data_IF_509193409725
#
_entry.id   IF_509193409725
#
_cell.length_a   1.000
_cell.length_b   1.000
_cell.length_c   1.000
_cell.angle_alpha   90.00
_cell.angle_beta   90.00
_cell.angle_gamma   90.00
#
_symmetry.space_group_name_H-M   'P 1'
#
loop_
_entity.id
_entity.type
_entity.pdbx_description
1 polymer ?
#
# COMPACT_ATOMS: atom_id res chain seq x y z
N UNK A 1 -7.75 -7.70 4.75
CA UNK A 1 -8.19 -6.36 3.72
C UNK A 1 -8.27 -5.31 4.83
N UNK A 2 -8.90 -4.96 5.71
CA UNK A 2 -9.42 -4.50 6.48
C UNK A 2 -8.13 -3.32 7.25
N UNK A 3 -7.21 -4.15 7.85
CA UNK A 3 -5.60 -3.80 8.17
C UNK A 3 -5.12 -2.67 7.08
N UNK A 4 -5.11 -2.80 5.78
CA UNK A 4 -4.44 -1.84 4.82
C UNK A 4 -4.77 -0.65 4.82
N UNK A 5 -7.04 -0.80 4.36
CA UNK A 5 -7.33 0.32 4.05
C UNK A 5 -7.65 1.70 5.57
N UNK A 6 -7.23 1.24 6.49
CA UNK A 6 -6.82 1.75 8.37
C UNK A 6 -5.66 2.76 8.22
N UNK A 7 -4.79 2.20 7.33
CA UNK A 7 -3.13 2.47 7.29
C UNK A 7 -3.60 3.41 6.38
N UNK A 8 -4.04 3.13 4.84
CA UNK A 8 -4.34 3.98 3.86
C UNK A 8 -5.34 5.24 4.42
N UNK A 9 -6.14 5.15 5.11
CA UNK A 9 -6.70 6.34 5.77
C UNK A 9 -5.97 7.49 6.43
N UNK A 10 -5.06 6.59 7.22
CA UNK A 10 -4.06 7.43 8.57
C UNK A 10 -3.13 8.50 7.53
N UNK A 11 -2.62 7.91 6.15
CA UNK A 11 -1.81 8.50 5.46
C UNK A 11 -2.11 10.02 4.65
N UNK A 12 -3.68 9.13 4.41
CA UNK A 12 -4.30 10.40 3.47
C UNK A 12 -5.22 11.12 4.47
N UNK A 13 -5.10 10.98 5.71
CA UNK A 13 -6.62 11.60 6.35
C UNK A 13 -6.77 13.26 6.05
N UNK A 14 -5.55 13.88 6.22
CA UNK A 14 -5.81 15.28 6.31
C UNK A 14 -5.80 15.94 4.97
N UNK A 15 -5.62 15.20 3.57
CA UNK A 15 -6.29 15.81 2.60
C UNK A 15 -7.85 15.32 2.60
N UNK A 16 -8.29 14.09 3.43
CA UNK A 16 -9.11 13.75 2.81
C UNK A 16 -10.30 15.04 3.93
N UNK A 17 -9.67 15.19 5.15
CA UNK A 17 -10.32 16.05 6.16
C UNK A 17 -10.36 17.68 5.21
N UNK A 18 -9.02 18.12 4.48
CA UNK A 18 -9.13 19.40 3.70
C UNK A 18 -9.98 19.07 3.06
N UNK A 19 -9.94 18.29 1.95
CA UNK A 19 -11.81 18.08 1.07
C UNK A 19 -12.88 18.21 1.58
N UNK A 20 -12.94 17.41 2.87
CA UNK A 20 -14.55 17.38 3.02
C UNK A 20 -15.52 18.78 3.73
N UNK A 21 -14.19 18.63 4.42
CA UNK A 21 -14.12 20.87 5.65
C UNK A 21 -14.46 21.69 4.18
N UNK A 22 -13.78 22.03 2.76
CA UNK A 22 -14.14 22.63 2.19
C UNK A 22 -15.65 22.43 1.45
N UNK A 23 -15.57 21.25 1.14
CA UNK A 23 -17.25 21.41 0.49
C UNK A 23 -18.63 21.22 1.26
N UNK A 24 -18.04 20.83 2.90
CA UNK A 24 -19.30 21.23 3.88
C UNK A 24 -19.35 22.78 4.13
N UNK A 25 -18.00 23.80 4.07
CA UNK A 25 -17.98 24.90 4.46
C UNK A 25 -18.56 25.62 3.00
N UNK A 26 -18.50 25.01 2.30
CA UNK A 26 -19.26 25.82 0.83
C UNK A 26 -20.87 25.58 0.95
N UNK A 27 -21.54 24.42 1.42
CA UNK A 27 -22.86 24.04 1.34
C UNK A 27 -23.41 24.22 2.39
N UNK A 28 -23.26 24.05 3.88
CA UNK A 28 -23.34 24.45 5.08
C UNK A 28 -23.82 26.15 5.55
N UNK A 29 -24.97 25.83 6.22
CA UNK A 29 -25.24 27.72 6.69
C UNK A 29 -24.29 27.66 8.01
N UNK A 30 -23.67 28.80 8.02
CA UNK A 30 -22.90 29.00 9.10
C UNK A 30 -22.46 30.81 9.79
N UNK A 31 -22.96 30.97 11.12
CA UNK A 31 -22.83 32.26 10.83
C UNK A 31 -23.93 33.36 10.26
N UNK A 32 -25.01 32.51 9.76
CA UNK A 32 -26.14 33.38 9.07
C UNK A 32 -27.09 33.59 9.89
N UNK A 33 -28.36 34.44 9.52
CA UNK A 33 -29.39 34.99 10.31
C UNK A 33 -30.52 33.93 9.75
N UNK A 34 -31.23 33.15 10.68
CA UNK A 34 -32.31 32.17 10.29
C UNK A 34 -32.02 30.99 9.88
N UNK A 35 -31.39 29.84 10.65
CA UNK A 35 -30.80 28.40 10.46
C UNK A 35 -31.63 27.95 10.97
N UNK A 36 -32.57 27.35 9.93
CA UNK A 36 -33.47 26.39 10.18
C UNK A 36 -33.36 24.77 9.68
N UNK A 37 -33.82 23.75 10.04
CA UNK A 37 -33.21 22.19 10.07
C UNK A 37 -33.61 22.17 9.15
N UNK A 38 -34.88 22.48 7.94
CA UNK A 38 -34.83 22.63 6.28
C UNK A 38 -34.06 22.82 5.68
N UNK A 39 -33.19 24.27 5.73
CA UNK A 39 -32.48 24.37 5.16
C UNK A 39 -30.83 23.84 5.44
N UNK A 40 -30.50 23.40 6.20
CA UNK A 40 -30.21 21.97 6.51
C UNK A 40 -30.10 21.17 5.97
N UNK A 41 -31.37 20.41 5.99
CA UNK A 41 -31.35 19.31 5.18
C UNK A 41 -31.23 19.43 3.57
N UNK A 42 -31.23 20.87 2.89
CA UNK A 42 -30.91 20.71 1.74
C UNK A 42 -30.00 20.92 1.35
N UNK A 43 -29.17 21.91 2.37
CA UNK A 43 -27.44 21.82 2.35
C UNK A 43 -26.95 20.26 2.10
N UNK A 44 -27.32 19.24 3.02
CA UNK A 44 -27.02 17.95 2.89
C UNK A 44 -27.16 17.37 1.75
N UNK A 45 -28.05 16.88 1.03
CA UNK A 45 -28.44 17.27 -0.63
C UNK A 45 -27.65 17.02 -1.22
N UNK A 46 -27.58 18.49 -1.37
CA UNK A 46 -26.84 19.48 -2.67
C UNK A 46 -25.52 18.52 -2.38
N UNK A 47 -24.48 18.93 -0.78
CA UNK A 47 -23.26 17.93 -0.66
C UNK A 47 -23.39 16.42 -0.71
N UNK A 48 -24.50 15.80 -0.85
CA UNK A 48 -24.35 14.20 -1.28
C UNK A 48 -24.66 14.12 -2.44
N UNK A 49 -24.92 14.60 -3.43
CA UNK A 49 -25.16 14.85 -5.00
C UNK A 49 -23.93 15.24 -5.11
N UNK A 50 -22.53 16.22 -4.69
CA UNK A 50 -20.98 16.89 -4.91
C UNK A 50 -20.81 15.30 -4.14
N UNK A 51 -20.75 14.34 -3.43
CA UNK A 51 -20.28 13.64 -2.77
C UNK A 51 -20.50 12.30 -3.88
N UNK A 52 -21.13 12.13 -4.71
CA UNK A 52 -21.89 11.13 -5.66
C UNK A 52 -22.70 9.87 -4.47
N UNK A 53 -23.53 10.46 -3.33
CA UNK A 53 -24.13 9.47 -2.92
C UNK A 53 -23.54 8.24 -1.97
N UNK A 54 -22.14 8.30 -1.40
CA UNK A 54 -21.75 7.44 -0.68
C UNK A 54 -21.95 7.55 0.83
N UNK A 55 -22.87 8.42 1.42
CA UNK A 55 -23.01 8.99 2.43
C UNK A 55 -24.61 9.32 3.53
N UNK A 56 -24.47 8.76 4.57
CA UNK A 56 -25.69 9.01 5.16
C UNK A 56 -25.49 10.61 6.26
N UNK A 57 -26.58 11.49 5.84
CA UNK A 57 -26.55 12.53 6.98
C UNK A 57 -27.22 12.28 8.01
N UNK A 58 -27.16 13.13 8.99
CA UNK A 58 -27.55 13.01 10.06
C UNK A 58 -27.59 14.57 10.99
N UNK A 59 -28.52 15.44 11.88
CA UNK A 59 -28.32 16.46 12.70
C UNK A 59 -28.49 16.25 13.86
N UNK A 60 -27.37 16.46 14.77
CA UNK A 60 -27.24 16.62 16.20
C UNK A 60 -28.31 17.88 16.55
N UNK A 61 -28.75 18.03 17.81
CA UNK A 61 -28.69 19.33 18.43
C UNK A 61 -27.53 19.59 19.04
N UNK A 62 -27.80 20.65 19.92
CA UNK A 62 -26.53 21.25 20.78
C UNK A 62 -26.50 20.63 21.76
N UNK A 63 -27.17 19.70 22.06
CA UNK A 63 -26.73 18.38 23.44
C UNK A 63 -26.37 16.77 22.59
N UNK A 64 -26.20 17.32 21.50
CA UNK A 64 -25.80 15.70 20.71
C UNK A 64 -27.19 14.70 20.78
N UNK A 65 -28.21 15.07 20.78
CA UNK A 65 -29.36 14.07 20.32
C UNK A 65 -29.55 14.52 18.82
N UNK A 66 -30.11 12.96 18.13
CA UNK A 66 -30.16 12.86 16.79
C UNK A 66 -32.05 13.77 16.47
N UNK A 67 -31.77 14.81 15.84
CA UNK A 67 -33.02 15.77 15.66
C UNK A 67 -33.80 15.37 14.53
N UNK A 68 -32.85 14.99 13.76
CA UNK A 68 -33.27 14.57 11.81
C UNK A 68 -33.21 12.87 11.91
N UNK A 69 -33.96 12.53 10.78
CA UNK A 69 -34.16 11.37 10.28
C UNK A 69 -32.61 11.00 9.89
N UNK A 70 -32.40 9.53 9.39
CA UNK A 70 -30.97 9.20 8.42
C UNK A 70 -31.53 9.28 7.42
N UNK A 71 -30.92 10.56 6.45
CA UNK A 71 -30.78 11.04 5.06
C UNK A 71 -29.72 10.12 4.60
N UNK A 72 -30.47 9.09 4.26
CA UNK A 72 -29.75 8.28 3.46
C UNK A 72 -29.99 8.77 1.43
N UNK A 73 -29.08 9.60 0.94
CA UNK A 73 -29.45 9.64 -0.28
C UNK A 73 -28.70 8.80 -1.09
N UNK A 74 -28.07 7.58 -0.71
CA UNK A 74 -27.37 6.33 -1.61
C UNK A 74 -28.82 5.91 -2.42
N UNK A 75 -28.92 5.26 -3.14
CA UNK A 75 -29.70 4.49 -3.88
C UNK A 75 -29.75 3.08 -3.16
N UNK A 76 -29.65 2.66 -2.38
CA UNK A 76 -28.89 1.41 -1.57
C UNK A 76 -29.73 1.03 -0.11
N UNK A 77 -29.90 2.58 0.34
CA UNK A 77 -30.39 2.51 1.87
C UNK A 77 -31.78 2.77 2.39
N UNK A 78 -31.99 1.29 3.37
CA UNK A 78 -33.01 0.85 4.27
C UNK A 78 -33.43 2.60 5.07
N UNK A 79 -34.59 3.90 4.82
CA UNK A 79 -34.72 4.51 5.54
C UNK A 79 -35.13 4.04 7.42
N UNK A 80 -33.83 4.06 8.15
CA UNK A 80 -33.55 3.72 9.12
C UNK A 80 -34.06 5.22 10.05
N UNK A 81 -34.95 5.04 10.98
CA UNK A 81 -35.01 6.71 12.23
C UNK A 81 -34.50 6.36 13.21
N UNK A 82 -34.01 7.22 13.62
CA UNK A 82 -32.96 7.02 14.67
C UNK A 82 -32.57 8.46 15.45
N UNK A 83 -33.86 9.10 15.14
CA UNK A 83 -34.32 10.11 15.89
C UNK A 83 -34.71 10.33 17.35
N UNK A 84 -33.80 10.90 17.86
CA UNK A 84 -33.63 10.89 19.31
C UNK A 84 -32.72 10.11 20.38
N UNK A 85 -32.00 9.59 19.51
CA UNK A 85 -31.11 8.69 19.86
C UNK A 85 -29.88 9.66 20.35
N UNK A 86 -29.12 9.56 21.62
CA UNK A 86 -27.84 9.95 22.22
C UNK A 86 -26.59 9.73 21.49
N UNK A 87 -26.04 10.76 21.06
CA UNK A 87 -24.80 10.86 20.51
C UNK A 87 -23.88 11.87 20.83
N UNK A 88 -24.09 12.02 21.95
CA UNK A 88 -23.15 13.26 23.01
C UNK A 88 -21.93 12.37 23.26
N UNK A 89 -21.89 11.51 23.57
CA UNK A 89 -20.53 10.23 24.08
C UNK A 89 -20.07 10.30 22.94
N UNK A 90 -20.08 10.33 21.53
CA UNK A 90 -19.61 9.97 20.53
C UNK A 90 -18.02 10.82 20.55
N UNK A 91 -17.09 10.20 19.76
CA UNK A 91 -15.77 10.80 20.15
C UNK A 91 -15.52 12.34 18.83
N UNK A 92 -16.19 11.90 17.99
CA UNK A 92 -16.58 13.54 16.61
C UNK A 92 -17.34 14.14 17.24
N UNK A 93 -18.96 13.92 18.06
CA UNK A 93 -19.36 15.47 18.52
C UNK A 93 -18.36 15.72 19.51
N UNK A 94 -17.98 15.17 20.70
CA UNK A 94 -16.59 16.34 21.40
C UNK A 94 -15.48 16.62 20.82
N UNK A 95 -15.18 15.76 20.25
CA UNK A 95 -14.04 17.17 19.49
C UNK A 95 -14.54 18.09 18.15
N UNK A 96 -15.63 18.10 17.62
CA UNK A 96 -15.85 18.83 17.03
C UNK A 96 -16.56 19.98 17.89
N UNK A 97 -17.70 19.98 18.77
CA UNK A 97 -17.58 20.73 19.64
C UNK A 97 -16.57 21.69 20.51
N UNK A 98 -15.70 20.52 20.80
CA UNK A 98 -14.20 21.30 21.46
C UNK A 98 -13.72 21.77 20.78
N UNK A 99 -13.04 21.51 19.74
CA UNK A 99 -12.50 22.75 18.75
C UNK A 99 -13.24 23.28 17.97
N UNK A 100 -14.29 23.69 18.23
CA UNK A 100 -15.13 24.63 17.10
C UNK A 100 -15.07 24.79 15.76
N UNK A 101 -14.94 23.33 15.30
CA UNK A 101 -14.14 23.17 13.69
C UNK A 101 -14.57 22.16 13.56
N UNK A 102 -14.50 21.44 12.06
CA UNK A 102 -15.12 20.34 11.66
C UNK A 102 -13.87 19.40 11.77
N UNK A 103 -14.21 18.14 12.13
CA UNK A 103 -13.68 16.73 12.61
C UNK A 103 -14.32 15.89 11.37
N UNK A 104 -13.23 15.22 11.52
CA UNK A 104 -13.31 13.82 10.84
C UNK A 104 -12.92 12.73 11.72
N UNK A 105 -13.37 11.80 12.31
CA UNK A 105 -13.00 10.73 12.92
C UNK A 105 -12.51 9.65 12.59
N UNK A 106 -11.58 8.68 13.16
CA UNK A 106 -11.07 7.46 13.02
C UNK A 106 -12.17 6.78 12.95
N UNK A 107 -11.82 5.60 11.62
CA UNK A 107 -12.81 4.54 11.14
C UNK A 107 -13.16 3.97 11.93
N UNK A 108 -14.63 3.74 12.64
CA UNK A 108 -15.08 2.80 13.02
C UNK A 108 -16.07 1.86 12.81
N UNK A 109 -16.43 0.26 13.43
CA UNK A 109 -17.64 -0.44 12.37
C UNK A 109 -18.64 0.63 12.88
N UNK A 110 -19.42 0.12 11.52
CA UNK A 110 -20.79 0.44 11.61
C UNK A 110 -21.74 -0.41 12.47
N UNK A 111 -23.16 0.33 13.09
CA UNK A 111 -24.00 -0.11 14.24
C UNK A 111 -24.35 -1.71 13.61
N UNK A 112 -24.71 -1.42 12.67
CA UNK A 112 -25.69 -2.51 11.64
C UNK A 112 -25.20 -3.45 10.60
N UNK A 113 -24.18 -2.19 9.59
CA UNK A 113 -23.04 -3.27 8.64
C UNK A 113 -21.74 -3.20 9.32
N UNK A 114 -21.32 -4.32 9.16
CA UNK A 114 -20.39 -4.77 9.97
C UNK A 114 -18.93 -4.06 9.27
N UNK A 115 -19.34 -3.27 8.32
CA UNK A 115 -18.23 -2.57 7.25
C UNK A 115 -17.67 -1.04 7.97
N UNK A 116 -16.38 -0.44 8.11
CA UNK A 116 -15.94 0.87 8.50
C UNK A 116 -16.49 1.71 7.86
N UNK A 117 -16.41 2.75 8.91
CA UNK A 117 -16.92 4.03 8.44
C UNK A 117 -16.25 5.17 9.15
N UNK A 118 -16.20 6.64 8.52
CA UNK A 118 -15.53 7.52 9.37
C UNK A 118 -16.89 8.56 8.91
N UNK A 119 -16.82 9.34 10.03
CA UNK A 119 -17.66 10.42 10.26
C UNK A 119 -17.25 12.03 10.25
N UNK A 120 -17.62 12.41 9.38
CA UNK A 120 -17.49 13.96 9.20
C UNK A 120 -18.46 14.78 10.24
N UNK A 121 -17.97 15.40 11.38
CA UNK A 121 -19.02 16.41 11.89
C UNK A 121 -18.81 17.68 12.02
N UNK A 122 -19.39 18.63 11.59
CA UNK A 122 -19.45 19.90 11.30
C UNK A 122 -20.38 20.81 12.49
N UNK A 123 -19.52 21.52 13.43
CA UNK A 123 -20.78 22.30 14.26
C UNK A 123 -20.85 23.45 13.57
N UNK A 124 -22.25 23.90 13.46
CA UNK A 124 -23.25 25.10 12.96
C UNK A 124 -22.96 26.24 14.28
N UNK A 125 -22.67 27.25 14.05
CA UNK A 125 -23.02 28.39 15.18
C UNK A 125 -24.08 29.14 14.86
N UNK A 126 -24.74 30.48 15.91
CA UNK A 126 -25.35 31.22 15.61
C UNK A 126 -24.31 32.65 15.20
N UNK A 127 -25.15 33.95 14.57
CA UNK A 127 -23.88 34.75 14.45
C UNK A 127 -23.50 35.18 15.86
N UNK A 128 -24.09 34.68 17.25
CA UNK A 128 -24.09 35.09 18.42
C UNK A 128 -22.82 34.08 19.01
N UNK A 129 -22.34 33.15 18.50
CA UNK A 129 -21.43 32.01 18.18
C UNK A 129 -21.63 31.08 19.61
N UNK A 130 -23.31 31.21 19.37
CA UNK A 130 -23.79 29.97 19.98
C UNK A 130 -24.05 28.72 18.86
N UNK A 131 -23.48 27.58 19.56
CA UNK A 131 -23.72 26.32 18.87
C UNK A 131 -24.95 26.12 18.96
N UNK A 132 -26.03 25.77 17.69
CA UNK A 132 -27.17 25.23 17.19
C UNK A 132 -27.42 23.65 17.14
N UNK A 133 -26.43 23.89 16.29
CA UNK A 133 -26.36 22.08 15.52
C UNK A 133 -25.05 21.46 15.69
N UNK A 134 -25.22 19.91 15.31
CA UNK A 134 -23.77 19.08 14.57
C UNK A 134 -24.22 18.48 13.66
N UNK A 135 -24.05 19.05 12.08
CA UNK A 135 -24.12 18.21 11.06
C UNK A 135 -23.62 16.96 10.76
N UNK A 136 -23.48 16.17 10.69
CA UNK A 136 -22.86 14.43 10.58
C UNK A 136 -22.97 14.04 9.58
N UNK A 137 -21.97 13.37 8.97
CA UNK A 137 -22.01 12.56 7.91
C UNK A 137 -20.89 11.00 7.87
N UNK A 138 -21.58 10.08 7.77
CA UNK A 138 -21.12 9.04 7.98
C UNK A 138 -20.81 8.29 6.40
N UNK A 139 -19.56 8.32 5.92
CA UNK A 139 -18.74 7.71 4.76
C UNK A 139 -18.54 6.49 4.77
N UNK A 140 -18.65 5.23 3.83
CA UNK A 140 -17.93 4.17 4.16
C UNK A 140 -16.59 4.14 3.64
N UNK A 141 -15.09 3.44 4.74
CA UNK A 141 -14.25 3.57 4.50
C UNK A 141 -13.61 3.18 2.58
N UNK A 142 -14.10 2.56 2.42
CA UNK A 142 -14.07 2.59 1.06
C UNK A 142 -14.19 3.38 0.09
N UNK A 143 -15.30 3.56 -0.13
CA UNK A 143 -15.94 4.59 -0.59
C UNK A 143 -14.54 6.06 -0.74
N UNK A 144 -14.39 6.52 0.63
CA UNK A 144 -13.60 7.99 1.29
C UNK A 144 -12.35 7.55 0.57
N UNK A 145 -11.95 6.17 0.54
CA UNK A 145 -10.42 6.10 -0.04
C UNK A 145 -10.55 6.10 -1.43
N UNK A 146 -11.60 5.68 -2.26
CA UNK A 146 -11.69 5.50 -4.11
C UNK A 146 -12.01 7.19 -4.21
N UNK A 147 -12.32 8.22 -3.72
CA UNK A 147 -12.67 10.00 -4.08
C UNK A 147 -11.26 10.37 -3.86
N UNK A 148 -10.19 10.04 -3.11
CA UNK A 148 -8.81 10.25 -3.13
C UNK A 148 -8.11 10.07 -3.84
N UNK A 149 -7.91 8.62 -3.24
CA UNK A 149 -6.82 7.95 -4.31
C UNK A 149 -7.92 7.01 -5.62
N UNK A 150 -8.06 7.16 -6.32
CA UNK A 150 -8.98 6.39 -7.21
C UNK A 150 -7.65 5.18 -7.82
N UNK A 151 -6.67 5.35 -7.56
CA UNK A 151 -5.60 4.32 -7.93
C UNK A 151 -5.65 3.06 -6.49
N UNK A 152 -6.61 2.85 -5.78
CA UNK A 152 -6.84 2.21 -4.60
C UNK A 152 -7.46 0.56 -5.06
N UNK A 153 -6.45 0.53 -5.37
CA UNK A 153 -6.40 -1.25 -6.01
C UNK A 153 -7.06 -2.25 -6.84
N UNK A 154 -8.45 -1.60 -7.01
CA UNK A 154 -9.82 -2.10 -7.62
C UNK A 154 -9.72 -1.48 -9.19
N UNK A 155 -8.54 -0.81 -9.69
CA UNK A 155 -9.09 -0.02 -11.42
C UNK A 155 -8.32 -1.11 -11.67
N UNK A 156 -8.71 -1.13 -13.13
CA UNK A 156 -8.38 -2.27 -14.01
C UNK A 156 -6.96 -2.13 -14.73
N UNK A 157 -6.34 -1.16 -14.18
CA UNK A 157 -4.74 -1.34 -13.88
C UNK A 157 -4.25 -1.69 -12.93
N UNK A 158 -4.73 -1.87 -12.02
CA UNK A 158 -3.81 -2.93 -10.55
C UNK A 158 -4.29 -4.21 -11.28
N UNK A 159 -4.91 -4.95 -11.92
CA UNK A 159 -4.84 -5.89 -12.36
C UNK A 159 -4.26 -6.30 -13.91
N UNK A 160 -4.21 -5.45 -14.93
CA UNK A 160 -3.51 -5.26 -15.88
C UNK A 160 -1.50 -5.53 -15.36
N UNK A 161 -1.29 -4.70 -14.43
CA UNK A 161 -0.15 -4.84 -13.65
C UNK A 161 0.31 -5.86 -13.41
N UNK A 162 -0.37 -6.41 -12.51
CA UNK A 162 -0.70 -7.89 -11.52
C UNK A 162 -0.39 -8.97 -13.11
N UNK A 163 -0.77 -9.06 -13.79
CA UNK A 163 -1.35 -9.88 -15.27
C UNK A 163 0.18 -9.74 -15.61
N UNK A 164 0.92 -8.95 -16.18
CA UNK A 164 2.14 -8.59 -16.73
C UNK A 164 3.17 -8.72 -15.67
N UNK A 165 3.37 -8.77 -14.76
CA UNK A 165 4.24 -9.87 -13.35
C UNK A 165 4.00 -11.37 -13.52
N UNK A 166 3.24 -11.59 -13.76
CA UNK A 166 2.96 -13.00 -14.20
C UNK A 166 3.32 -13.68 -15.11
N UNK A 167 3.36 -12.80 -16.26
CA UNK A 167 3.51 -13.45 -17.19
C UNK A 167 5.26 -13.25 -17.46
N UNK A 168 5.60 -12.44 -17.26
CA UNK A 168 7.13 -12.15 -16.73
C UNK A 168 7.71 -13.51 -15.81
N UNK A 169 7.35 -13.64 -14.91
CA UNK A 169 7.62 -14.60 -14.12
C UNK A 169 7.43 -15.77 -14.78
N UNK A 170 6.66 -16.09 -15.39
CA UNK A 170 6.39 -17.20 -15.91
C UNK A 170 7.19 -17.68 -16.66
N UNK A 171 7.79 -16.65 -17.78
CA UNK A 171 8.63 -16.91 -19.15
C UNK A 171 10.03 -17.04 -17.93
N UNK A 172 10.42 -16.10 -16.98
CA UNK A 172 11.96 -16.21 -16.59
C UNK A 172 12.33 -17.43 -15.81
N UNK A 173 10.40 -18.40 -15.36
CA UNK A 173 10.67 -19.75 -15.05
C UNK A 173 11.09 -20.66 -15.43
N UNK A 174 10.13 -20.71 -17.07
CA UNK A 174 10.56 -21.30 -18.32
C UNK A 174 12.15 -21.41 -18.69
N UNK A 175 12.94 -20.06 -18.68
CA UNK A 175 14.43 -19.75 -18.83
C UNK A 175 15.38 -21.00 -17.76
N UNK A 176 14.97 -20.39 -16.50
CA UNK A 176 15.24 -20.84 -15.58
C UNK A 176 15.32 -22.57 -15.84
N UNK A 177 14.39 -23.32 -15.85
CA UNK A 177 14.17 -24.27 -16.53
C UNK A 177 15.04 -25.18 -17.82
N UNK A 178 15.16 -24.28 -18.58
CA UNK A 178 15.45 -24.78 -19.49
C UNK A 178 17.36 -24.73 -19.32
N UNK A 179 17.69 -23.98 -18.72
CA UNK A 179 19.03 -23.57 -18.20
C UNK A 179 19.54 -24.98 -17.18
N UNK A 180 18.36 -25.58 -16.32
CA UNK A 180 18.35 -26.71 -15.57
C UNK A 180 18.61 -27.69 -16.31
N UNK A 181 17.85 -27.86 -16.95
CA UNK A 181 18.25 -29.00 -17.95
C UNK A 181 19.54 -28.99 -18.82
N UNK A 182 19.83 -28.19 -19.55
CA UNK A 182 21.31 -27.79 -20.32
C UNK A 182 22.63 -27.99 -19.16
N UNK A 183 22.27 -27.75 -18.31
CA UNK A 183 23.34 -27.85 -17.05
C UNK A 183 23.14 -29.41 -16.58
N UNK A 184 22.30 -29.88 -16.34
CA UNK A 184 22.01 -31.45 -15.82
C UNK A 184 22.49 -32.43 -16.82
N UNK A 185 22.53 -32.09 -18.59
CA UNK A 185 21.91 -32.98 -19.46
C UNK A 185 23.78 -32.87 -19.92
N UNK A 186 24.48 -32.10 -19.48
CA UNK A 186 26.01 -31.84 -19.77
C UNK A 186 26.34 -32.72 -18.83
N UNK A 187 26.45 -32.34 -17.63
CA UNK A 187 26.72 -33.51 -16.46
C UNK A 187 26.28 -35.35 -16.82
N UNK A 188 25.34 -35.71 -17.31
CA UNK A 188 24.91 -36.89 -17.44
C UNK A 188 25.49 -37.82 -18.70
N UNK A 189 25.11 -36.77 -19.80
CA UNK A 189 25.46 -37.45 -21.55
C UNK A 189 26.74 -37.10 -21.32
N UNK A 190 28.02 -36.73 -20.52
CA UNK A 190 29.50 -36.83 -20.42
C UNK A 190 30.23 -37.50 -20.40
N UNK A 191 30.44 -38.31 -21.71
CA UNK A 191 31.62 -39.80 -20.76
C UNK A 191 32.70 -39.04 -19.87
N UNK A 192 32.95 -39.46 -18.72
CA UNK A 192 33.83 -38.44 -18.02
C UNK A 192 35.71 -39.22 -18.24
N UNK A 193 35.67 -39.18 -19.94
CA UNK A 193 37.33 -39.04 -20.28
C UNK A 193 38.18 -37.85 -19.30
N UNK A 194 39.39 -38.05 -18.63
CA UNK A 194 39.90 -37.46 -17.60
C UNK A 194 40.20 -36.10 -18.27
N UNK A 195 40.18 -35.69 -19.08
CA UNK A 195 40.89 -34.59 -19.99
C UNK A 195 39.73 -33.38 -19.86
N UNK A 196 38.20 -33.57 -19.75
CA UNK A 196 37.02 -32.42 -20.19
C UNK A 196 36.72 -31.58 -18.74
N UNK A 197 37.70 -31.15 -18.25
CA UNK A 197 36.91 -30.51 -16.63
C UNK A 197 36.37 -29.02 -17.13
N UNK A 198 36.36 -28.71 -18.76
CA UNK A 198 35.49 -27.40 -19.38
C UNK A 198 34.26 -27.91 -19.12
N UNK A 199 33.94 -28.73 -19.52
CA UNK A 199 32.38 -28.84 -19.68
C UNK A 199 31.67 -28.97 -18.09
N UNK A 200 32.67 -29.19 -16.90
CA UNK A 200 32.77 -29.74 -15.63
C UNK A 200 31.56 -27.79 -15.38
N UNK A 201 33.21 -27.08 -15.84
CA UNK A 201 32.50 -25.74 -15.42
C UNK A 201 31.33 -25.16 -15.84
N UNK A 202 31.27 -25.55 -17.37
CA UNK A 202 30.13 -24.71 -18.04
C UNK A 202 28.95 -25.45 -17.59
N UNK A 203 28.76 -26.64 -17.34
CA UNK A 203 27.45 -26.95 -15.99
C UNK A 203 27.33 -26.57 -15.32
N UNK A 204 28.29 -26.35 -14.87
CA UNK A 204 27.92 -25.49 -13.07
C UNK A 204 27.60 -23.76 -13.37
N UNK A 205 27.88 -23.09 -14.47
CA UNK A 205 27.70 -21.84 -14.57
C UNK A 205 26.17 -22.20 -14.84
N UNK A 206 25.80 -22.75 -15.91
CA UNK A 206 24.17 -22.59 -16.15
C UNK A 206 23.13 -23.41 -15.31
N UNK A 207 23.87 -24.37 -14.08
CA UNK A 207 22.94 -24.53 -13.02
C UNK A 207 22.89 -23.36 -11.99
N UNK A 208 24.28 -22.49 -11.81
CA UNK A 208 24.21 -21.04 -10.98
C UNK A 208 23.35 -20.23 -11.28
N UNK A 209 23.52 -20.11 -12.96
CA UNK A 209 22.68 -19.14 -13.56
C UNK A 209 21.34 -19.18 -12.90
N UNK A 210 20.71 -20.84 -13.90
CA UNK A 210 19.46 -21.17 -13.26
C UNK A 210 18.98 -20.76 -12.09
N UNK A 211 19.33 -21.37 -10.92
CA UNK A 211 19.30 -21.23 -9.42
C UNK A 211 19.04 -19.86 -9.23
N UNK A 212 20.24 -18.76 -9.71
CA UNK A 212 20.17 -17.16 -9.26
C UNK A 212 18.70 -16.73 -9.92
N UNK A 213 18.10 -17.39 -11.12
CA UNK A 213 16.95 -16.99 -12.06
C UNK A 213 15.52 -17.28 -11.15
N UNK A 214 15.99 -18.49 -10.27
CA UNK A 214 14.43 -19.48 -9.47
C UNK A 214 14.79 -17.96 -8.27
N UNK A 215 15.56 -17.52 -7.68
CA UNK A 215 15.80 -16.51 -6.27
C UNK A 215 14.93 -15.46 -6.74
N UNK A 216 15.24 -14.51 -8.10
CA UNK A 216 14.89 -13.56 -8.30
C UNK A 216 13.30 -13.75 -8.74
N UNK A 217 12.78 -14.98 -9.16
CA UNK A 217 11.12 -15.02 -9.47
C UNK A 217 10.85 -15.21 -8.03
N UNK A 218 11.27 -15.71 -7.18
CA UNK A 218 10.85 -16.33 -5.48
C UNK A 218 10.56 -14.78 -4.72
N UNK A 219 11.60 -13.91 -4.81
CA UNK A 219 11.86 -12.63 -4.46
C UNK A 219 10.31 -11.30 -5.39
N UNK A 220 10.27 -11.36 -6.57
CA UNK A 220 9.38 -10.89 -7.42
C UNK A 220 7.93 -11.06 -6.78
N UNK A 221 7.92 -12.83 -7.09
CA UNK A 221 6.37 -13.11 -6.54
C UNK A 221 6.28 -12.85 -5.13
N UNK A 222 6.84 -12.63 -4.49
CA UNK A 222 6.87 -12.58 -2.96
C UNK A 222 6.33 -11.07 -2.42
N UNK A 223 6.55 -10.40 -3.04
CA UNK A 223 6.39 -9.04 -3.24
C UNK A 223 5.27 -8.04 -3.82
N UNK A 224 5.05 -8.58 -5.52
CA UNK A 224 4.08 -8.40 -6.05
C UNK A 224 2.35 -8.96 -5.80
N UNK A 225 2.88 -10.62 -5.88
CA UNK A 225 1.61 -11.25 -6.16
C UNK A 225 1.30 -11.46 -4.77
N UNK A 226 1.97 -12.01 -3.51
CA UNK A 226 0.96 -12.32 -1.91
C UNK A 226 0.84 -11.01 -1.14
N UNK A 227 1.60 -10.13 -1.41
CA UNK A 227 1.24 -8.51 -1.21
C UNK A 227 1.49 -8.75 0.39
N UNK A 228 2.78 -9.23 0.35
CA UNK A 228 3.29 -9.38 2.01
C UNK A 228 3.92 -8.39 2.07
N UNK A 229 3.25 -7.10 2.21
CA UNK A 229 3.87 -5.65 2.63
C UNK A 229 3.63 -6.11 4.65
N UNK A 230 5.00 -6.66 5.41
CA UNK A 230 4.89 -6.90 6.51
C UNK A 230 4.98 -5.35 7.08
N UNK A 231 4.30 -4.94 7.51
CA UNK A 231 4.12 -3.89 8.35
C UNK A 231 5.51 -2.86 9.10
N UNK A 232 6.04 -1.85 8.53
CA UNK A 232 7.23 -1.44 9.00
C UNK A 232 8.50 -1.83 8.16
N UNK A 233 8.29 -2.62 7.38
CA UNK A 233 9.27 -2.78 6.34
C UNK A 233 9.46 -1.91 4.92
N UNK A 234 10.39 -0.90 5.51
CA UNK A 234 10.44 -0.45 3.53
C UNK A 234 10.93 -1.38 2.59
N UNK A 235 10.36 -1.11 1.47
CA UNK A 235 10.53 -1.91 0.55
C UNK A 235 11.94 -2.04 0.10
N UNK A 236 13.59 -1.27 0.57
CA UNK A 236 14.28 -1.52 0.72
C UNK A 236 15.03 -3.02 1.28
N UNK A 237 13.79 -3.85 1.58
CA UNK A 237 14.15 -5.34 2.85
C UNK A 237 14.48 -6.25 1.28
N UNK A 238 13.58 -5.95 0.73
CA UNK A 238 13.18 -6.74 -0.32
C UNK A 238 14.34 -6.64 -1.58
N UNK A 239 14.07 -5.15 -1.66
CA UNK A 239 15.73 -4.89 -2.69
C UNK A 239 16.96 -5.55 -2.35
N UNK A 240 17.12 -5.24 -0.86
CA UNK A 240 18.15 -5.80 -0.19
C UNK A 240 18.71 -7.75 -0.23
N UNK A 241 17.76 -8.21 -0.56
CA UNK A 241 17.64 -9.90 -0.34
C UNK A 241 17.72 -10.09 -1.65
N UNK A 242 17.10 -9.57 -2.54
CA UNK A 242 17.41 -9.78 -3.89
C UNK A 242 18.86 -9.31 -4.58
N UNK A 243 19.41 -8.04 -3.90
CA UNK A 243 20.51 -7.87 -4.51
C UNK A 243 21.49 -9.07 -3.91
N UNK A 244 21.39 -9.42 -2.83
CA UNK A 244 22.15 -10.33 -2.04
C UNK A 244 22.10 -11.39 -2.61
N UNK A 245 21.10 -12.14 -3.16
CA UNK A 245 21.36 -13.04 -3.77
C UNK A 245 22.13 -12.97 -5.30
N UNK A 246 22.12 -12.20 -5.70
CA UNK A 246 22.66 -11.74 -7.08
C UNK A 246 24.07 -11.77 -6.78
N UNK A 247 24.73 -10.69 -5.21
CA UNK A 247 26.26 -11.04 -5.21
C UNK A 247 26.63 -12.57 -4.84
N UNK A 248 25.61 -13.05 -4.55
CA UNK A 248 26.47 -14.30 -3.90
C UNK A 248 26.33 -15.49 -4.99
N UNK A 249 25.23 -15.45 -6.03
CA UNK A 249 25.31 -16.18 -7.44
C UNK A 249 26.65 -15.06 -8.41
N UNK A 250 27.29 -14.05 -8.36
CA UNK A 250 28.44 -13.75 -9.08
C UNK A 250 29.49 -13.91 -8.08
N UNK A 251 29.88 -14.09 -6.77
CA UNK A 251 30.80 -14.47 -6.30
C UNK A 251 30.92 -15.98 -6.46
N UNK A 252 29.95 -16.92 -6.45
CA UNK A 252 30.20 -18.11 -7.21
C UNK A 252 30.71 -18.85 -8.30
N UNK A 253 30.48 -17.65 -9.12
CA UNK A 253 30.98 -17.53 -11.03
C UNK A 253 32.14 -17.31 -10.79
N UNK A 254 32.49 -16.42 -9.96
CA UNK A 254 34.08 -15.58 -10.31
C UNK A 254 34.66 -16.85 -9.69
N UNK A 255 34.38 -17.08 -8.55
CA UNK A 255 35.36 -18.54 -7.83
C UNK A 255 35.68 -19.09 -9.15
N UNK A 256 34.49 -20.11 -9.67
CA UNK A 256 34.56 -20.63 -10.62
C UNK A 256 35.50 -20.61 -11.72
N UNK A 257 35.41 -19.05 -12.35
CA UNK A 257 36.19 -18.79 -13.32
C UNK A 257 37.92 -18.83 -12.60
N UNK A 258 37.98 -18.19 -11.39
CA UNK A 258 39.42 -18.30 -11.18
C UNK A 258 39.81 -19.77 -11.53
N UNK A 259 39.17 -21.01 -11.24
CA UNK A 259 39.54 -22.39 -11.39
C UNK A 259 40.45 -22.79 -12.76
N UNK A 260 39.11 -22.48 -13.15
CA UNK A 260 38.65 -22.54 -14.56
C UNK A 260 39.89 -22.04 -15.51
N UNK A 261 40.22 -20.47 -15.33
CA UNK A 261 41.47 -20.22 -15.87
C UNK A 261 42.89 -20.89 -15.54
N UNK A 262 42.98 -20.75 -14.06
CA UNK A 262 44.06 -21.37 -12.98
C UNK A 262 44.73 -22.57 -13.78
N UNK A 263 43.58 -23.70 -14.38
CA UNK A 263 44.07 -24.57 -15.00
C UNK A 263 44.35 -24.45 -16.31
N UNK A 264 43.27 -23.89 -17.34
CA UNK A 264 43.18 -24.08 -18.73
C UNK A 264 44.56 -22.65 -18.79
N UNK A 265 44.50 -21.53 -19.02
CA UNK A 265 45.08 -20.02 -19.48
C UNK A 265 45.41 -19.22 -18.19
N UNK A 266 46.49 -19.54 -17.67
CA UNK A 266 46.80 -18.84 -16.40
C UNK A 266 47.11 -17.33 -16.65
N UNK A 267 47.52 -17.09 -18.25
CA UNK A 267 47.44 -15.59 -18.28
C UNK A 267 46.32 -14.95 -17.82
N UNK A 268 45.42 -15.38 -18.48
CA UNK A 268 43.45 -14.60 -17.81
C UNK A 268 43.10 -14.93 -16.96
N UNK A 269 43.96 -15.22 -15.59
CA UNK A 269 43.69 -15.05 -14.35
C UNK A 269 43.23 -13.56 -13.47
N UNK A 270 43.61 -12.94 -14.69
CA UNK A 270 43.89 -11.60 -14.33
C UNK A 270 42.28 -10.91 -14.27
N UNK A 271 41.59 -11.30 -15.09
CA UNK A 271 39.68 -11.35 -15.70
C UNK A 271 39.22 -11.37 -14.19
N UNK A 272 39.27 -12.91 -13.79
CA UNK A 272 38.38 -13.09 -12.81
C UNK A 272 38.78 -12.39 -11.13
N UNK A 273 40.12 -12.40 -11.26
CA UNK A 273 40.41 -11.11 -10.03
C UNK A 273 39.92 -9.79 -9.57
N UNK A 274 40.10 -8.94 -11.36
CA UNK A 274 39.22 -7.85 -10.90
C UNK A 274 37.75 -8.19 -10.83
N UNK A 275 37.18 -9.26 -11.31
CA UNK A 275 36.01 -9.12 -10.91
C UNK A 275 35.66 -9.45 -9.46
N UNK A 276 36.66 -10.14 -8.46
CA UNK A 276 36.40 -10.79 -6.90
C UNK A 276 36.53 -9.14 -6.66
N UNK A 277 37.42 -8.12 -7.59
CA UNK A 277 37.39 -7.14 -6.55
C UNK A 277 35.85 -5.98 -6.69
N UNK A 278 35.54 -5.97 -8.18
CA UNK A 278 34.33 -5.37 -8.39
C UNK A 278 33.09 -6.22 -7.04
N UNK A 279 32.70 -7.62 -7.14
CA UNK A 279 31.95 -8.28 -6.14
C UNK A 279 32.33 -7.65 -4.77
N UNK A 280 33.62 -7.20 -4.03
CA UNK A 280 33.56 -6.84 -2.67
C UNK A 280 33.39 -5.54 -2.57
N UNK A 281 33.93 -4.14 -3.76
CA UNK A 281 32.98 -3.38 -4.00
C UNK A 281 31.83 -3.18 -3.90
N UNK A 282 30.86 -3.99 -4.47
CA UNK A 282 29.62 -4.08 -4.34
C UNK A 282 28.74 -4.66 -2.86
N UNK A 283 29.82 -5.51 -2.29
CA UNK A 283 29.17 -5.65 -1.29
C UNK A 283 29.09 -5.04 0.37
N UNK A 284 30.35 -3.86 -0.65
CA UNK A 284 30.78 -2.86 0.73
C UNK A 284 29.61 -1.97 0.56
N UNK A 285 29.36 -1.37 -0.60
CA UNK A 285 28.17 -0.59 -1.10
C UNK A 285 26.94 -0.62 -0.45
N UNK A 286 26.75 -2.03 -0.42
CA UNK A 286 25.48 -2.74 -0.26
C UNK A 286 25.43 -2.64 1.32
N UNK A 287 26.58 -3.32 2.03
CA UNK A 287 26.29 -2.77 3.39
C UNK A 287 26.91 -1.08 4.37
N UNK A 288 27.29 -0.44 3.19
CA UNK A 288 27.05 0.70 3.05
C UNK A 288 25.46 1.35 3.27
N UNK A 289 24.53 1.00 2.10
CA UNK A 289 23.59 1.62 2.20
C UNK A 289 22.69 0.87 2.60
N UNK A 290 22.55 -0.09 3.86
CA UNK A 290 21.78 -0.52 4.71
C UNK A 290 22.13 -0.27 5.94
N UNK A 291 23.51 0.33 6.17
CA UNK A 291 23.81 0.99 7.09
C UNK A 291 23.36 2.54 7.35
N UNK A 292 23.75 3.29 6.61
CA UNK A 292 23.03 4.30 6.35
C UNK A 292 21.30 4.27 6.62
N UNK A 293 20.69 3.31 5.82
CA UNK A 293 19.65 2.96 5.91
C UNK A 293 18.74 2.97 7.33
N UNK A 294 19.53 1.98 8.16
CA UNK A 294 19.29 1.56 9.26
C UNK A 294 19.30 2.99 10.66
N UNK A 295 19.85 3.48 10.22
CA UNK A 295 20.46 5.03 10.85
C UNK A 295 19.31 5.71 10.83
N UNK A 296 19.13 5.86 9.17
CA UNK A 296 17.95 7.26 9.42
C UNK A 296 16.92 6.61 9.86
N UNK A 297 16.04 5.08 9.84
CA UNK A 297 15.42 4.73 10.93
C UNK A 297 15.06 4.97 12.08
N UNK A 298 16.40 5.29 12.79
CA UNK A 298 16.00 5.22 14.27
C UNK A 298 16.23 6.71 14.76
N UNK A 299 16.51 7.81 13.83
CA UNK A 299 16.53 8.95 14.39
C UNK A 299 15.03 10.20 14.34
N UNK A 300 14.07 9.22 14.13
CA UNK A 300 12.56 9.26 14.05
C UNK A 300 11.90 8.82 14.87
#
# INVERSE_FOLDING_TARGET
MIIREIEEFKLTKSKIKAYLSYIFSQNLPNFSEDIDEEKILKSCKDISDELMGYDTFYILDKNGYQISDNLVFSAKGVKNTFKGEDKSTKSYYKKAVKEKRAYLCEPYPGTFDSKLKVTMAVPIYSQNKELLYVVCCDILLEDILKLINPSSVDSVFGKISRLSYFIISMTLFCVAGILFYFGVKSIIVTNFSLNDTSKIFESTILLTLSLAILDLIKAYFEEEILGRHEKNSTNSKTMIKFLSSIIIALAIEALMLVFKFAMTSPKEIIYPICLIVAIAFLVASLGLYIYITKKAIFQK
#
